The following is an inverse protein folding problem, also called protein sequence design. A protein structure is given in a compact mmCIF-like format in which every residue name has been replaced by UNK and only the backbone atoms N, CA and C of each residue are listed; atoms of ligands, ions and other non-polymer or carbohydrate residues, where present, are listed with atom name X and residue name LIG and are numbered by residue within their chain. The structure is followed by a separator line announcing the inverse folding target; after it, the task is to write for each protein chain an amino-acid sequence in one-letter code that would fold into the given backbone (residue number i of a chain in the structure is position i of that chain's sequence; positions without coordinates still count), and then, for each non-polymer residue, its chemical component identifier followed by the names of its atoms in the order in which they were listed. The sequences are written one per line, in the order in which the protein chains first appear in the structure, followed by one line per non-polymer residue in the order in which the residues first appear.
data_IF_652307546417
#
_entry.id   IF_652307546417
#
_cell.length_a   1.000
_cell.length_b   1.000
_cell.length_c   1.000
_cell.angle_alpha   90.00
_cell.angle_beta   90.00
_cell.angle_gamma   90.00
#
_symmetry.space_group_name_H-M   'P 1'
#
loop_
_entity.id
_entity.type
_entity.pdbx_description
1 polymer ?
#
# COMPACT_ATOMS: atom_id res chain seq x y z
N UNK A 1 -31.85 18.68 -20.06
CA UNK A 1 -30.31 17.69 -20.22
C UNK A 1 -30.15 17.31 -18.14
N UNK A 2 -30.39 18.29 -17.33
CA UNK A 2 -30.34 17.46 -15.60
C UNK A 2 -31.41 15.86 -15.35
N UNK A 3 -32.60 16.19 -15.41
CA UNK A 3 -33.93 15.65 -15.50
C UNK A 3 -33.69 14.53 -16.67
N UNK A 4 -33.68 14.31 -17.64
CA UNK A 4 -33.10 13.99 -18.74
C UNK A 4 -32.26 12.55 -18.56
N UNK A 5 -31.31 13.55 -17.97
CA UNK A 5 -29.95 12.37 -17.45
C UNK A 5 -30.38 11.32 -16.24
N UNK A 6 -31.20 12.47 -15.82
CA UNK A 6 -31.39 11.36 -14.39
C UNK A 6 -32.50 10.32 -14.69
N UNK A 7 -33.14 10.34 -15.32
CA UNK A 7 -34.37 9.24 -15.94
C UNK A 7 -33.47 8.47 -16.76
N UNK A 8 -32.80 8.67 -17.35
CA UNK A 8 -31.55 7.70 -17.86
C UNK A 8 -30.95 6.95 -17.59
N UNK A 9 -30.70 7.37 -16.40
CA UNK A 9 -29.51 6.38 -15.39
C UNK A 9 -30.24 5.54 -14.69
N UNK A 10 -31.75 5.54 -14.00
CA UNK A 10 -32.85 5.43 -13.44
C UNK A 10 -33.51 4.38 -14.06
N UNK A 11 -33.52 4.61 -15.67
CA UNK A 11 -33.83 3.51 -16.62
C UNK A 11 -33.40 2.54 -16.94
N UNK A 12 -31.83 3.08 -17.03
CA UNK A 12 -31.01 2.22 -17.37
C UNK A 12 -30.92 0.47 -16.85
N UNK A 13 -31.07 -0.23 -18.01
CA UNK A 13 -31.17 -1.84 -17.80
C UNK A 13 -30.61 -2.93 -18.80
N UNK A 14 -28.90 -1.88 -19.40
CA UNK A 14 -28.35 -2.71 -20.26
C UNK A 14 -27.46 -3.67 -19.71
N UNK A 15 -27.11 -4.95 -19.88
CA UNK A 15 -26.41 -6.23 -19.52
C UNK A 15 -25.16 -5.38 -19.13
N UNK A 16 -23.85 -6.05 -18.65
CA UNK A 16 -22.41 -5.25 -18.32
C UNK A 16 -22.10 -5.35 -19.79
N UNK A 17 -22.05 -6.25 -20.77
CA UNK A 17 -21.31 -6.22 -21.97
C UNK A 17 -21.86 -5.09 -23.01
N UNK A 18 -23.15 -4.82 -22.50
CA UNK A 18 -23.67 -3.51 -23.25
C UNK A 18 -23.51 -2.20 -22.80
N UNK A 19 -22.92 -2.70 -21.52
CA UNK A 19 -22.20 -1.13 -21.04
C UNK A 19 -21.33 -0.57 -21.00
N UNK A 20 -20.28 -2.27 -21.16
CA UNK A 20 -18.42 -2.09 -21.92
C UNK A 20 -18.47 -1.39 -22.75
N UNK A 21 -19.57 -2.64 -24.02
CA UNK A 21 -19.62 -1.72 -25.67
C UNK A 21 -20.17 -0.44 -25.33
N UNK A 22 -20.81 0.52 -24.83
CA UNK A 22 -21.00 1.74 -24.55
C UNK A 22 -20.19 2.64 -24.49
N UNK A 23 -19.91 2.06 -23.68
CA UNK A 23 -18.52 3.09 -22.74
C UNK A 23 -16.95 3.06 -23.97
N UNK A 24 -16.91 2.13 -23.92
CA UNK A 24 -15.91 1.57 -25.40
C UNK A 24 -15.63 2.30 -26.71
N UNK A 25 -16.91 2.37 -26.96
CA UNK A 25 -17.19 3.22 -28.08
C UNK A 25 -17.54 4.86 -27.99
N UNK A 26 -17.92 5.60 -26.98
CA UNK A 26 -17.47 6.79 -26.51
C UNK A 26 -16.01 6.84 -26.09
N UNK A 27 -15.25 5.81 -26.43
CA UNK A 27 -13.08 6.26 -26.04
C UNK A 27 -13.45 5.80 -24.37
N UNK A 28 -14.42 5.45 -23.43
CA UNK A 28 -13.94 5.35 -22.14
C UNK A 28 -13.42 3.75 -21.69
N UNK A 29 -12.00 3.65 -22.09
CA UNK A 29 -11.53 2.32 -22.00
C UNK A 29 -10.50 1.99 -20.51
N UNK A 30 -11.08 2.56 -19.79
CA UNK A 30 -10.44 2.38 -18.44
C UNK A 30 -11.43 2.96 -17.00
N UNK A 31 -11.55 2.17 -16.10
CA UNK A 31 -12.04 2.57 -14.42
C UNK A 31 -11.23 2.53 -13.72
N UNK A 32 -10.50 3.66 -13.13
CA UNK A 32 -9.74 3.51 -12.17
C UNK A 32 -10.31 4.35 -10.85
N UNK A 33 -10.67 3.49 -9.78
CA UNK A 33 -10.68 3.46 -8.35
C UNK A 33 -9.90 4.71 -7.34
N UNK A 34 -10.50 5.32 -6.84
CA UNK A 34 -9.61 6.63 -6.10
C UNK A 34 -9.51 5.29 -5.00
N UNK A 35 -7.99 5.55 -4.15
CA UNK A 35 -7.59 4.95 -2.98
C UNK A 35 -8.37 5.62 -1.89
N UNK A 36 -8.97 4.91 -1.12
CA UNK A 36 -9.62 5.90 0.18
C UNK A 36 -9.55 4.76 1.76
N UNK A 37 -9.50 5.03 2.97
CA UNK A 37 -9.95 4.60 3.88
C UNK A 37 -11.55 4.43 4.33
N UNK A 38 -12.40 4.98 4.26
CA UNK A 38 -13.77 4.94 4.38
C UNK A 38 -14.55 3.48 4.44
N UNK A 39 -14.44 3.63 3.19
CA UNK A 39 -15.05 2.42 2.62
C UNK A 39 -14.25 0.45 2.85
N UNK A 40 -14.63 0.04 3.51
CA UNK A 40 -13.99 -1.42 3.81
C UNK A 40 -15.00 -2.42 2.79
N UNK A 41 -14.24 -2.54 1.15
CA UNK A 41 -15.02 -3.79 0.64
C UNK A 41 -15.14 -5.02 1.51
N UNK A 42 -16.41 -5.49 1.07
CA UNK A 42 -16.94 -6.91 1.26
C UNK A 42 -16.44 -7.91 0.32
N UNK A 43 -15.40 -8.85 0.42
CA UNK A 43 -15.41 -9.77 -0.50
C UNK A 43 -16.22 -11.34 0.22
N UNK A 44 -16.91 -11.83 -0.95
CA UNK A 44 -17.15 -13.48 -0.54
C UNK A 44 -16.53 -13.78 -1.71
N UNK A 45 -15.62 -14.72 -1.35
CA UNK A 45 -14.79 -16.10 -2.62
C UNK A 45 -14.72 -17.28 -2.38
N UNK A 46 -15.79 -17.70 -2.97
CA UNK A 46 -16.29 -19.34 -2.80
C UNK A 46 -15.81 -20.01 -4.07
N UNK A 47 -15.29 -21.42 -3.91
CA UNK A 47 -15.22 -22.09 -4.63
C UNK A 47 -16.08 -23.22 -4.80
N UNK A 48 -16.13 -24.39 -5.67
CA UNK A 48 -17.10 -25.78 -5.59
C UNK A 48 -15.90 -26.54 -5.66
N UNK A 49 -16.46 -27.85 -4.76
CA UNK A 49 -15.27 -29.00 -4.58
C UNK A 49 -16.32 -29.81 -5.41
N UNK A 50 -16.23 -30.78 -6.13
CA UNK A 50 -16.97 -31.92 -7.06
C UNK A 50 -16.34 -33.13 -5.96
N UNK A 51 -17.30 -33.64 -5.66
CA UNK A 51 -16.87 -35.36 -5.12
C UNK A 51 -16.93 -36.27 -6.39
N UNK A 52 -16.27 -37.59 -5.81
CA UNK A 52 -15.94 -38.91 -6.57
C UNK A 52 -17.52 -39.13 -7.43
N UNK A 53 -18.54 -38.38 -6.54
CA UNK A 53 -20.25 -38.94 -7.00
C UNK A 53 -20.26 -37.74 -8.01
N UNK A 54 -19.95 -36.97 -8.25
CA UNK A 54 -19.92 -35.85 -9.13
C UNK A 54 -21.20 -34.53 -8.16
N UNK A 55 -21.20 -34.62 -6.62
CA UNK A 55 -21.76 -33.28 -6.12
C UNK A 55 -20.90 -32.38 -5.93
N UNK A 56 -21.26 -31.33 -6.30
CA UNK A 56 -20.62 -30.02 -5.76
C UNK A 56 -20.99 -29.44 -4.52
N UNK A 57 -20.20 -29.00 -3.98
CA UNK A 57 -19.67 -28.10 -2.27
C UNK A 57 -19.23 -27.02 -2.43
N UNK A 58 -20.06 -26.12 -2.23
CA UNK A 58 -19.28 -24.71 -2.13
C UNK A 58 -18.46 -24.81 -1.04
N UNK A 59 -17.22 -23.99 -0.99
CA UNK A 59 -16.50 -23.70 0.15
C UNK A 59 -15.93 -22.56 0.10
N UNK A 60 -16.71 -21.72 1.02
CA UNK A 60 -15.90 -20.44 1.38
C UNK A 60 -14.64 -19.85 1.85
N UNK A 61 -13.83 -19.57 1.04
CA UNK A 61 -11.95 -19.38 0.95
C UNK A 61 -11.65 -18.22 1.63
N UNK A 62 -12.67 -16.79 1.73
CA UNK A 62 -12.66 -15.50 2.18
C UNK A 62 -13.76 -14.94 2.62
N UNK A 63 -14.56 -14.61 3.42
CA UNK A 63 -15.85 -13.86 3.83
C UNK A 63 -15.67 -12.80 4.41
N UNK A 64 -15.51 -11.08 3.87
CA UNK A 64 -15.42 -10.34 4.59
C UNK A 64 -16.39 -9.22 4.14
N UNK A 65 -17.29 -8.56 5.49
CA UNK A 65 -17.88 -7.98 5.51
C UNK A 65 -17.69 -6.54 4.86
N UNK A 66 -18.66 -5.91 3.55
CA UNK A 66 -18.09 -4.75 3.36
C UNK A 66 -19.11 -3.40 4.89
N UNK A 67 -18.10 -2.69 4.99
CA UNK A 67 -18.76 -1.25 5.79
C UNK A 67 -18.38 -0.42 5.97
N UNK A 68 -18.86 0.92 6.26
CA UNK A 68 -18.25 2.29 6.53
C UNK A 68 -17.80 2.49 7.69
N UNK A 69 -16.52 3.31 7.46
CA UNK A 69 -16.18 3.70 8.92
C UNK A 69 -15.42 5.06 8.76
N UNK A 70 -16.77 5.93 8.18
CA UNK A 70 -17.03 7.73 7.46
C UNK A 70 -16.41 8.56 9.11
N UNK A 71 -16.40 7.77 10.32
CA UNK A 71 -15.72 9.02 11.53
C UNK A 71 -14.55 8.64 11.97
N UNK A 72 -13.89 7.55 11.62
CA UNK A 72 -12.70 7.56 11.62
C UNK A 72 -11.62 7.38 10.66
N UNK A 73 -12.17 7.96 9.45
CA UNK A 73 -11.70 8.02 7.88
C UNK A 73 -10.25 9.11 8.60
N UNK A 74 -9.36 9.31 7.23
CA UNK A 74 -7.97 10.37 7.03
C UNK A 74 -7.83 10.69 5.45
N UNK A 75 -8.22 9.98 4.91
CA UNK A 75 -8.46 10.45 3.74
C UNK A 75 -9.38 11.08 2.63
N UNK A 76 -10.26 11.72 3.47
CA UNK A 76 -11.01 12.44 2.98
C UNK A 76 -10.44 14.38 2.96
N UNK A 77 -8.84 14.54 3.87
CA UNK A 77 -8.02 15.16 3.74
C UNK A 77 -7.26 15.39 2.15
N UNK A 78 -7.65 14.18 1.46
CA UNK A 78 -7.07 14.28 -0.15
C UNK A 78 -7.53 14.75 -1.16
N UNK A 79 -8.96 13.67 -1.20
CA UNK A 79 -9.69 14.27 -2.51
C UNK A 79 -10.71 14.44 -1.87
N UNK A 80 -11.23 15.86 -2.61
CA UNK A 80 -13.17 16.68 -2.05
C UNK A 80 -14.05 15.61 -2.69
N UNK A 81 -13.82 15.36 -3.97
CA UNK A 81 -15.12 14.87 -4.65
C UNK A 81 -16.32 15.68 -4.55
N UNK A 82 -17.06 15.02 -5.59
CA UNK A 82 -18.34 15.70 -5.93
C UNK A 82 -19.49 15.70 -4.75
N UNK A 83 -19.56 14.64 -4.06
CA UNK A 83 -20.47 14.55 -2.86
C UNK A 83 -19.80 15.91 -1.82
N UNK A 84 -19.28 15.99 -1.61
CA UNK A 84 -18.43 17.35 -0.98
C UNK A 84 -18.74 18.90 -1.49
N UNK A 85 -18.73 18.51 -3.00
CA UNK A 85 -19.31 19.78 -3.90
C UNK A 85 -21.17 20.09 -3.07
N UNK A 86 -21.63 19.14 -3.30
CA UNK A 86 -23.33 19.16 -3.41
C UNK A 86 -23.41 19.50 -2.02
N UNK A 87 -22.88 18.83 -0.59
CA UNK A 87 -23.07 19.25 0.70
C UNK A 87 -22.40 20.36 0.68
N UNK A 88 -21.43 21.24 0.00
CA UNK A 88 -20.89 22.09 0.78
C UNK A 88 -21.89 23.55 0.07
N UNK A 89 -22.45 23.38 -1.37
CA UNK A 89 -23.62 24.51 -2.01
C UNK A 89 -24.77 24.08 -1.25
N UNK A 90 -25.10 23.04 -1.00
CA UNK A 90 -26.74 22.60 -0.23
C UNK A 90 -27.42 23.31 1.20
N UNK A 91 -25.70 23.32 1.35
CA UNK A 91 -26.11 23.61 2.83
C UNK A 91 -25.47 25.12 2.95
N UNK A 92 -26.10 26.02 3.87
CA UNK A 92 -26.50 27.71 4.11
C UNK A 92 -25.34 28.15 5.09
N UNK A 93 -24.36 27.25 5.74
CA UNK A 93 -23.70 27.27 6.81
C UNK A 93 -22.42 27.39 6.22
N UNK A 94 -21.96 26.82 5.02
CA UNK A 94 -20.78 26.54 4.47
C UNK A 94 -20.76 28.18 3.61
N UNK A 95 -18.89 27.92 3.60
CA UNK A 95 -18.72 29.38 2.58
C UNK A 95 -19.35 29.07 1.02
N UNK A 96 -19.65 27.91 0.31
CA UNK A 96 -20.36 27.76 -0.69
C UNK A 96 -21.85 27.65 -0.73
N UNK A 97 -22.45 28.01 0.40
CA UNK A 97 -23.92 28.21 0.66
C UNK A 97 -24.44 28.75 -0.75
N UNK A 98 -25.58 27.97 -1.37
CA UNK A 98 -26.39 28.42 -2.52
C UNK A 98 -25.66 29.17 -3.28
N UNK A 99 -24.21 28.56 -3.35
CA UNK A 99 -23.16 29.03 -4.82
C UNK A 99 -23.32 28.13 -5.97
N UNK A 100 -22.76 28.27 -6.52
CA UNK A 100 -23.05 27.28 -7.99
C UNK A 100 -21.71 26.53 -8.41
N UNK A 101 -21.94 25.40 -9.04
CA UNK A 101 -20.82 24.42 -9.61
C UNK A 101 -20.22 24.64 -10.69
N UNK A 102 -21.13 25.21 -11.53
CA UNK A 102 -21.16 26.12 -12.85
C UNK A 102 -19.89 26.72 -12.86
N UNK A 103 -18.50 26.40 -13.44
CA UNK A 103 -16.65 27.43 -13.59
C UNK A 103 -17.42 28.69 -14.18
N UNK A 104 -18.58 29.02 -15.54
CA UNK A 104 -18.96 30.29 -16.24
C UNK A 104 -19.74 30.53 -15.27
N UNK A 105 -20.48 30.44 -14.01
CA UNK A 105 -21.44 31.06 -13.42
C UNK A 105 -20.70 32.39 -12.53
N UNK A 106 -21.30 33.84 -12.75
CA UNK A 106 -21.10 34.22 -12.55
C UNK A 106 -20.63 34.34 -10.44
N UNK A 107 -21.50 33.50 -10.43
CA UNK A 107 -21.97 32.62 -8.87
C UNK A 107 -21.16 31.35 -8.61
N UNK A 108 -20.29 31.27 -9.03
CA UNK A 108 -19.57 29.98 -8.96
C UNK A 108 -18.64 30.05 -7.55
N UNK A 109 -18.56 29.05 -7.17
CA UNK A 109 -18.18 28.84 -5.49
C UNK A 109 -16.80 28.90 -4.69
N UNK A 110 -15.95 28.23 -5.95
CA UNK A 110 -14.18 28.17 -5.80
C UNK A 110 -13.63 29.74 -6.15
N UNK A 111 -14.27 30.84 -6.93
CA UNK A 111 -13.58 31.66 -7.65
C UNK A 111 -12.97 32.12 -6.22
N UNK A 112 -13.13 32.50 -5.26
CA UNK A 112 -12.18 32.61 -4.19
C UNK A 112 -12.46 32.13 -2.58
N UNK A 113 -12.46 30.62 -3.36
CA UNK A 113 -12.68 29.74 -2.06
C UNK A 113 -11.98 28.49 -2.96
N UNK A 114 -11.19 27.86 -1.29
CA UNK A 114 -10.04 27.03 -2.06
C UNK A 114 -10.73 25.47 -1.09
N UNK A 115 -10.42 24.50 -1.46
CA UNK A 115 -10.84 23.37 -1.02
C UNK A 115 -10.62 22.94 0.69
N UNK A 116 -9.45 23.67 0.59
CA UNK A 116 -8.46 23.39 1.68
C UNK A 116 -9.27 24.60 3.04
N UNK A 117 -9.82 25.32 2.94
CA UNK A 117 -10.61 26.29 3.58
C UNK A 117 -11.89 25.97 3.73
N UNK A 118 -12.37 24.70 3.26
CA UNK A 118 -14.10 24.34 3.13
C UNK A 118 -13.53 22.73 4.35
N UNK A 119 -12.50 22.21 3.91
CA UNK A 119 -11.93 20.84 4.80
C UNK A 119 -11.56 21.42 6.43
N UNK A 120 -11.28 23.09 6.50
CA UNK A 120 -10.87 23.34 7.76
C UNK A 120 -11.93 24.24 8.51
N UNK A 121 -13.10 24.36 7.48
CA UNK A 121 -14.29 24.70 7.99
C UNK A 121 -15.37 22.94 8.62
N UNK A 122 -15.04 21.99 7.87
CA UNK A 122 -15.89 21.14 8.18
C UNK A 122 -15.06 20.17 8.75
N UNK A 123 -13.97 20.92 9.65
CA UNK A 123 -12.81 19.84 10.72
C UNK A 123 -11.90 18.94 10.36
N UNK A 124 -12.18 18.30 9.06
CA UNK A 124 -11.50 17.46 8.67
C UNK A 124 -9.90 17.82 8.61
N UNK A 125 -9.80 19.25 8.41
CA UNK A 125 -8.41 19.71 8.44
C UNK A 125 -8.21 20.59 9.81
N UNK A 126 -7.52 20.39 11.05
CA UNK A 126 -7.32 21.33 11.69
C UNK A 126 -6.27 22.61 11.29
N UNK A 127 -6.66 23.96 11.68
CA UNK A 127 -5.60 24.69 11.43
C UNK A 127 -5.34 25.39 12.52
N UNK A 128 -4.20 25.93 12.96
CA UNK A 128 -2.90 25.89 11.49
C UNK A 128 -2.78 24.17 11.42
N UNK A 129 -2.59 24.14 9.83
CA UNK A 129 -1.77 22.62 9.44
C UNK A 129 -0.38 22.20 10.60
N UNK A 130 -0.09 21.20 10.89
CA UNK A 130 0.85 20.89 11.48
C UNK A 130 1.66 20.66 10.92
N UNK A 131 3.33 21.00 10.93
CA UNK A 131 4.86 20.70 10.43
C UNK A 131 4.73 19.74 9.27
N UNK A 132 4.44 18.24 9.69
CA UNK A 132 4.13 17.07 8.98
C UNK A 132 2.84 17.32 7.37
N UNK A 133 1.88 17.80 7.64
CA UNK A 133 0.78 18.55 6.83
C UNK A 133 1.45 19.89 5.99
N UNK A 134 1.83 20.99 6.31
CA UNK A 134 2.68 21.41 5.86
C UNK A 134 3.57 21.03 4.65
N UNK A 135 4.33 20.12 5.01
CA UNK A 135 5.32 19.54 4.11
C UNK A 135 4.70 18.50 3.33
N UNK A 136 3.71 17.72 3.62
CA UNK A 136 2.82 17.40 2.42
C UNK A 136 2.49 17.90 1.18
N UNK A 137 1.63 19.41 2.12
CA UNK A 137 1.49 20.42 1.46
C UNK A 137 2.16 20.92 0.56
N UNK A 138 3.32 21.35 0.64
CA UNK A 138 4.44 22.21 -0.15
C UNK A 138 4.93 20.85 -0.93
N UNK A 139 4.91 19.67 -0.73
CA UNK A 139 5.45 18.74 -1.97
C UNK A 139 4.94 17.82 -2.99
N UNK A 140 3.66 17.55 -2.27
CA UNK A 140 2.01 16.99 -3.13
C UNK A 140 1.44 17.99 -3.86
N UNK A 141 1.29 18.73 -3.40
CA UNK A 141 -0.33 19.37 -3.23
C UNK A 141 -1.04 19.89 -2.53
N UNK A 142 -1.70 20.94 -2.29
CA UNK A 142 -2.68 21.37 -1.36
C UNK A 142 -4.20 19.63 -1.08
N UNK A 143 -4.24 19.76 0.06
CA UNK A 143 -5.24 19.42 0.23
C UNK A 143 -6.63 19.60 -0.08
N UNK A 144 -7.74 18.31 -0.40
CA UNK A 144 -9.09 18.66 -1.41
C UNK A 144 -8.67 18.07 -2.62
N UNK A 145 -7.21 18.47 -3.03
CA UNK A 145 -6.82 18.21 -4.36
C UNK A 145 -5.53 17.17 -4.74
N UNK A 146 -5.40 16.38 -3.68
CA UNK A 146 -4.73 15.54 -4.20
C UNK A 146 -5.58 14.02 -4.17
N UNK A 147 -5.29 13.60 -5.58
CA UNK A 147 -5.55 12.32 -6.25
C UNK A 147 -4.70 11.05 -5.37
N UNK A 148 -5.29 10.70 -4.85
CA UNK A 148 -5.05 8.79 -4.36
C UNK A 148 -5.69 7.79 -5.51
N UNK A 149 -4.63 7.24 -5.88
CA UNK A 149 -5.15 5.46 -6.74
C UNK A 149 -4.45 4.56 -6.10
N UNK A 150 -5.06 3.37 -6.53
CA UNK A 150 -4.42 1.89 -6.03
C UNK A 150 -3.07 1.43 -7.23
N UNK A 151 -2.27 1.57 -6.98
CA UNK A 151 -1.64 0.81 -8.10
C UNK A 151 -1.42 -0.52 -7.72
N UNK A 152 -1.38 -1.20 -9.09
CA UNK A 152 -1.16 -3.16 -8.44
C UNK A 152 0.13 -3.28 -8.73
N UNK A 153 0.42 -4.48 -8.12
CA UNK A 153 1.95 -4.79 -8.39
C UNK A 153 1.96 -5.21 -10.07
N UNK A 154 3.64 -5.29 -10.35
CA UNK A 154 3.70 -5.68 -12.03
C UNK A 154 3.22 -6.98 -11.91
N UNK A 155 2.81 -8.17 -13.25
CA UNK A 155 2.87 -9.28 -13.51
C UNK A 155 3.64 -10.10 -13.04
N UNK A 156 5.04 -9.62 -13.37
CA UNK A 156 6.22 -10.03 -13.31
C UNK A 156 6.31 -10.49 -11.81
N UNK A 157 5.83 -9.46 -10.99
CA UNK A 157 6.40 -9.81 -9.56
C UNK A 157 5.01 -11.16 -8.44
N UNK A 158 4.05 -11.08 -9.51
CA UNK A 158 3.18 -11.87 -8.90
C UNK A 158 3.24 -13.29 -9.69
N UNK A 159 3.99 -13.50 -10.94
CA UNK A 159 4.54 -14.50 -11.51
C UNK A 159 5.54 -15.20 -10.61
N UNK A 160 6.76 -14.31 -10.42
CA UNK A 160 7.80 -14.04 -9.49
C UNK A 160 7.23 -15.27 -8.33
N UNK A 161 6.15 -14.96 -7.57
CA UNK A 161 5.38 -15.27 -6.44
C UNK A 161 5.10 -16.47 -6.32
N UNK A 162 4.13 -16.97 -7.87
CA UNK A 162 3.66 -17.90 -7.96
C UNK A 162 4.69 -19.37 -8.36
N UNK A 163 5.60 -18.69 -9.23
CA UNK A 163 6.68 -19.76 -9.52
C UNK A 163 7.59 -20.26 -8.41
N UNK A 164 7.54 -19.07 -7.49
CA UNK A 164 8.68 -19.48 -6.81
C UNK A 164 7.95 -20.83 -5.50
N UNK A 165 7.02 -20.12 -5.28
CA UNK A 165 5.81 -21.05 -4.55
C UNK A 165 5.69 -22.38 -4.57
N UNK A 166 5.41 -22.41 -6.09
CA UNK A 166 5.53 -23.67 -7.01
C UNK A 166 6.41 -24.51 -6.84
N UNK A 167 7.83 -24.29 -6.67
CA UNK A 167 9.43 -24.69 -6.33
C UNK A 167 9.32 -24.97 -5.01
N UNK A 168 8.83 -23.91 -4.67
CA UNK A 168 9.46 -24.40 -2.77
C UNK A 168 8.79 -25.48 -2.03
N UNK A 169 7.17 -25.52 -2.91
CA UNK A 169 5.83 -26.50 -2.13
C UNK A 169 6.77 -27.91 -2.84
N UNK A 170 7.31 -28.01 -4.35
CA UNK A 170 7.07 -29.45 -4.81
C UNK A 170 8.50 -29.71 -4.26
N UNK A 171 9.12 -28.95 -3.93
CA UNK A 171 10.95 -29.30 -3.18
C UNK A 171 10.59 -30.28 -2.08
N UNK A 172 9.86 -29.33 -1.09
CA UNK A 172 9.37 -29.57 0.49
C UNK A 172 8.50 -31.04 0.07
N UNK A 173 7.92 -31.20 -0.67
CA UNK A 173 7.31 -32.14 -0.98
C UNK A 173 7.72 -33.51 -1.16
N UNK A 174 8.72 -33.19 -2.35
CA UNK A 174 10.09 -34.63 -2.30
C UNK A 174 10.96 -34.70 -1.32
N UNK A 175 11.27 -34.24 -0.68
CA UNK A 175 12.60 -33.88 0.48
C UNK A 175 12.23 -33.50 2.15
N UNK A 176 12.19 -34.30 2.23
CA UNK A 176 11.90 -34.75 3.89
C UNK A 176 12.72 -33.71 4.39
N UNK A 177 13.97 -33.88 3.95
CA UNK A 177 15.40 -32.87 4.42
C UNK A 177 15.32 -31.38 4.10
N UNK A 178 14.42 -31.45 2.90
CA UNK A 178 14.27 -29.78 2.59
C UNK A 178 12.92 -28.99 3.25
N UNK A 179 12.34 -30.22 3.56
CA UNK A 179 10.67 -30.10 4.33
C UNK A 179 11.61 -29.44 6.04
N UNK A 180 12.43 -29.96 6.84
CA UNK A 180 13.05 -29.46 7.79
C UNK A 180 14.04 -28.68 7.73
N UNK A 181 14.82 -28.41 6.33
CA UNK A 181 15.56 -26.77 6.56
C UNK A 181 14.79 -25.57 6.42
N UNK A 182 12.82 -25.69 5.81
CA UNK A 182 12.48 -25.16 5.28
C UNK A 182 11.81 -24.40 6.81
N UNK A 183 11.28 -25.30 7.33
CA UNK A 183 10.71 -25.37 8.99
C UNK A 183 11.55 -24.97 9.70
N UNK A 184 13.24 -24.88 9.67
CA UNK A 184 14.18 -24.10 10.62
C UNK A 184 14.40 -22.66 10.57
N UNK A 185 13.88 -21.77 9.16
CA UNK A 185 13.66 -20.80 9.30
C UNK A 185 12.31 -20.48 9.80
N UNK A 186 13.16 -19.24 10.91
CA UNK A 186 12.56 -18.64 11.89
C UNK A 186 11.30 -17.75 11.40
N UNK A 187 10.09 -17.44 11.90
CA UNK A 187 9.09 -16.62 11.83
C UNK A 187 8.83 -15.74 12.84
N UNK A 188 9.72 -15.87 14.15
CA UNK A 188 9.20 -15.47 15.49
C UNK A 188 9.22 -13.79 15.28
N UNK A 189 7.82 -13.94 15.76
CA UNK A 189 7.19 -12.78 15.76
C UNK A 189 7.56 -11.10 16.60
N UNK A 190 8.45 -11.73 17.32
CA UNK A 190 9.20 -10.98 18.17
C UNK A 190 10.42 -10.09 17.88
N UNK A 191 10.92 -10.37 16.81
CA UNK A 191 11.83 -9.89 15.33
C UNK A 191 10.46 -9.23 14.41
N UNK A 192 9.77 -8.10 15.25
CA UNK A 192 9.39 -7.02 14.03
C UNK A 192 10.53 -6.41 13.29
N UNK A 193 10.04 -6.85 11.58
CA UNK A 193 11.80 -7.53 11.01
C UNK A 193 10.74 -5.52 10.33
N UNK A 194 11.87 -4.86 10.87
CA UNK A 194 12.18 -3.45 10.87
C UNK A 194 13.19 -3.43 9.69
N UNK A 195 13.28 -3.55 8.22
CA UNK A 195 13.90 -3.73 6.94
C UNK A 195 14.41 -2.15 6.67
N UNK A 196 15.69 -2.04 6.99
CA UNK A 196 15.71 0.18 7.53
C UNK A 196 16.44 0.40 5.86
N UNK A 197 16.00 0.87 5.06
CA UNK A 197 16.67 1.27 3.99
C UNK A 197 17.90 1.97 4.15
N UNK A 198 19.06 1.80 3.18
CA UNK A 198 20.49 2.73 3.29
C UNK A 198 20.19 4.28 3.99
N UNK A 199 19.07 4.71 3.55
CA UNK A 199 19.00 6.21 3.42
C UNK A 199 18.53 6.48 4.61
N UNK A 200 17.51 5.47 5.37
CA UNK A 200 17.87 5.68 6.73
C UNK A 200 18.52 5.70 8.15
N UNK A 201 19.10 4.50 7.47
CA UNK A 201 20.42 3.92 8.32
C UNK A 201 21.25 5.33 8.61
N UNK A 202 21.86 5.91 7.57
CA UNK A 202 22.49 7.08 7.73
C UNK A 202 22.22 8.31 8.60
N UNK A 203 20.32 8.10 8.95
CA UNK A 203 19.76 8.64 10.08
C UNK A 203 19.54 8.28 11.15
N UNK A 204 20.38 6.95 11.55
CA UNK A 204 19.61 6.34 12.58
C UNK A 204 19.42 7.12 13.82
N UNK A 205 20.18 7.79 14.09
CA UNK A 205 19.82 8.61 15.33
C UNK A 205 19.02 9.89 15.23
N UNK A 206 18.34 10.06 13.87
CA UNK A 206 17.16 11.24 13.93
C UNK A 206 15.98 10.54 14.53
N UNK A 207 15.21 11.65 14.80
CA UNK A 207 13.78 11.37 14.84
C UNK A 207 12.54 10.97 14.35
N UNK A 208 12.26 9.74 13.98
CA UNK A 208 10.80 9.48 13.10
C UNK A 208 9.66 10.02 14.01
N UNK A 209 8.85 11.08 13.42
CA UNK A 209 7.83 11.30 13.33
C UNK A 209 6.22 11.46 13.09
N UNK A 210 6.38 10.37 11.89
CA UNK A 210 5.41 9.66 11.58
C UNK A 210 5.51 9.56 9.68
N UNK A 211 4.76 8.58 9.35
CA UNK A 211 5.25 7.61 8.46
C UNK A 211 3.93 8.13 7.23
N UNK A 212 3.01 8.65 7.62
CA UNK A 212 1.57 8.78 7.04
C UNK A 212 1.13 9.74 6.34
N UNK A 213 0.69 10.14 5.00
CA UNK A 213 0.50 11.29 4.36
C UNK A 213 -0.94 11.86 4.72
N UNK A 214 -1.36 10.59 5.24
CA UNK A 214 -3.32 11.22 6.36
C UNK A 214 -3.31 12.02 7.57
N UNK A 215 -1.83 11.54 7.85
CA UNK A 215 -1.78 11.81 9.77
C UNK A 215 -0.56 13.69 9.72
N UNK A 216 -0.84 13.91 10.79
CA UNK A 216 0.04 15.12 10.73
C UNK A 216 1.45 14.41 11.84
N UNK A 217 2.35 15.33 12.16
CA UNK A 217 3.43 14.43 13.02
C UNK A 217 3.06 14.11 14.08
N UNK A 218 3.38 13.04 14.56
CA UNK A 218 3.76 12.67 16.11
C UNK A 218 4.49 12.61 16.66
N UNK A 219 5.01 12.43 18.36
CA UNK A 219 6.12 11.96 18.83
C UNK A 219 6.33 10.07 18.43
N UNK A 220 7.56 9.88 18.19
CA UNK A 220 8.11 8.84 17.27
C UNK A 220 9.62 8.09 18.26
N UNK A 221 9.92 7.59 17.76
CA UNK A 221 11.61 7.08 17.95
C UNK A 221 12.74 7.36 17.46
N UNK A 222 13.90 6.66 17.47
CA UNK A 222 14.89 6.95 16.84
C UNK A 222 14.91 6.28 15.02
N UNK A 223 14.98 6.57 14.01
CA UNK A 223 15.07 5.82 12.75
C UNK A 223 15.98 4.66 13.03
N UNK A 224 16.60 4.15 13.45
CA UNK A 224 17.64 3.04 13.81
C UNK A 224 16.76 2.02 14.54
N UNK A 225 15.45 2.52 15.26
CA UNK A 225 14.72 1.47 15.56
C UNK A 225 13.72 0.99 14.78
N UNK A 226 13.46 1.64 13.52
CA UNK A 226 12.67 1.28 12.53
C UNK A 226 11.64 2.44 11.92
N UNK A 227 11.44 2.18 10.88
CA UNK A 227 10.33 3.46 9.96
C UNK A 227 9.11 3.30 10.75
N UNK A 228 8.47 4.55 10.77
CA UNK A 228 6.98 4.44 11.42
C UNK A 228 5.95 4.22 10.80
N UNK A 229 4.98 3.44 11.29
CA UNK A 229 3.68 3.21 10.18
C UNK A 229 3.47 3.88 8.96
N UNK A 230 3.16 3.90 7.57
CA UNK A 230 3.37 4.29 6.63
C UNK A 230 1.74 4.20 6.30
N UNK A 231 1.26 5.36 5.41
CA UNK A 231 -0.07 5.15 4.88
C UNK A 231 -0.78 4.35 4.34
N UNK A 232 -1.68 3.69 5.53
CA UNK A 232 -2.56 2.87 5.85
C UNK A 232 -4.51 3.14 5.90
N UNK A 233 -4.81 1.94 5.58
CA UNK A 233 -6.78 2.00 5.49
C UNK A 233 -6.91 1.70 6.80
N UNK A 234 -6.27 0.82 7.63
CA UNK A 234 -6.68 0.49 9.15
C UNK A 234 -6.42 1.15 9.98
N UNK A 235 -5.16 1.68 10.11
CA UNK A 235 -4.45 2.22 11.08
C UNK A 235 -4.44 3.58 11.24
N UNK A 236 -5.20 4.09 12.56
CA UNK A 236 -5.19 5.44 13.21
C UNK A 236 -4.23 6.49 13.01
N UNK A 237 -4.48 7.63 12.81
CA UNK A 237 -3.31 8.66 13.40
C UNK A 237 -3.01 8.67 14.70
N UNK A 238 -1.60 9.26 15.27
CA UNK A 238 -1.49 9.71 16.89
C UNK A 238 -1.20 8.04 17.56
N UNK A 239 -1.04 7.08 16.61
CA UNK A 239 -0.57 6.15 17.26
C UNK A 239 0.70 5.56 16.73
N UNK A 240 2.05 5.88 17.90
CA UNK A 240 3.43 5.69 17.37
C UNK A 240 3.93 3.67 16.91
N UNK A 241 3.20 3.68 15.84
CA UNK A 241 3.38 2.28 15.42
C UNK A 241 4.38 2.20 14.42
N UNK A 242 5.64 0.94 15.08
CA UNK A 242 6.44 0.94 13.85
C UNK A 242 5.90 0.45 12.31
N UNK A 243 6.62 0.73 11.44
CA UNK A 243 6.13 -0.16 9.92
C UNK A 243 6.37 -1.13 9.71
N UNK A 244 5.56 -2.25 10.28
CA UNK A 244 6.31 -4.39 10.36
C UNK A 244 6.17 -4.98 8.96
N UNK A 245 6.93 -5.32 8.78
CA UNK A 245 7.05 -5.84 7.32
C UNK A 245 7.09 -7.75 8.14
N UNK A 246 6.22 -8.26 7.62
CA UNK A 246 6.04 -9.83 8.52
C UNK A 246 6.25 -10.75 7.10
N UNK A 247 7.32 -10.87 6.71
CA UNK A 247 7.27 -11.89 6.04
C UNK A 247 7.33 -13.28 6.27
N UNK A 248 6.90 -14.30 5.41
CA UNK A 248 6.77 -15.59 5.67
C UNK A 248 7.97 -16.66 5.30
N UNK A 249 8.09 -17.85 5.75
CA UNK A 249 9.31 -18.32 5.39
C UNK A 249 9.62 -18.29 3.79
N UNK A 250 7.84 -18.55 3.02
CA UNK A 250 7.83 -18.41 1.35
C UNK A 250 8.94 -17.29 1.15
N UNK A 251 8.37 -16.22 1.77
CA UNK A 251 9.24 -15.08 1.31
C UNK A 251 10.77 -14.97 1.50
N UNK A 252 11.32 -15.44 2.97
CA UNK A 252 12.83 -15.40 2.85
C UNK A 252 13.30 -16.57 1.65
N UNK A 253 13.14 -17.49 1.45
CA UNK A 253 13.45 -18.84 0.38
C UNK A 253 12.91 -17.86 -1.10
N UNK A 254 11.82 -17.43 -1.26
CA UNK A 254 11.71 -16.86 -2.25
C UNK A 254 12.81 -15.36 -2.54
N UNK A 255 13.35 -14.53 -1.79
CA UNK A 255 14.30 -13.64 -1.89
C UNK A 255 16.00 -14.58 -2.35
N UNK A 256 15.63 -15.43 -1.42
CA UNK A 256 17.25 -16.21 -1.62
C UNK A 256 17.42 -16.71 -2.97
N UNK A 257 16.36 -17.51 -3.66
CA UNK A 257 16.04 -17.81 -5.14
C UNK A 257 16.27 -16.99 -5.97
N UNK A 258 15.42 -15.34 -5.64
CA UNK A 258 15.54 -14.53 -7.16
C UNK A 258 16.76 -13.96 -6.94
N UNK A 259 17.36 -13.97 -5.97
CA UNK A 259 18.77 -12.94 -5.75
C UNK A 259 19.56 -13.97 -5.95
N UNK A 260 19.71 -14.93 -5.71
CA UNK A 260 20.98 -16.21 -5.65
C UNK A 260 21.76 -15.93 -4.33
N UNK A 261 21.18 -15.71 -3.27
CA UNK A 261 22.09 -15.44 -2.43
C UNK A 261 22.90 -16.52 -1.54
N UNK A 262 24.21 -15.79 -1.40
CA UNK A 262 25.18 -16.87 -1.03
C UNK A 262 25.52 -16.76 0.35
N UNK A 263 26.32 -17.47 0.85
CA UNK A 263 26.74 -17.19 2.54
C UNK A 263 27.56 -15.87 2.24
N UNK A 264 28.28 -15.69 1.75
CA UNK A 264 28.80 -14.17 1.85
C UNK A 264 27.81 -12.87 1.54
N UNK A 265 26.71 -13.18 1.23
CA UNK A 265 25.54 -11.88 1.29
C UNK A 265 24.63 -11.96 2.74
N UNK A 266 24.52 -13.02 3.18
CA UNK A 266 24.17 -12.75 4.61
C UNK A 266 24.26 -11.57 5.42
N UNK A 267 25.71 -11.90 5.79
CA UNK A 267 26.05 -10.17 6.75
C UNK A 267 25.29 -9.21 6.19
N UNK A 268 26.36 -8.51 5.02
CA UNK A 268 25.52 -7.49 4.41
C UNK A 268 23.88 -7.50 4.26
N UNK A 269 23.37 -8.24 3.97
CA UNK A 269 21.58 -8.00 4.25
C UNK A 269 21.19 -8.11 5.71
N UNK A 270 21.80 -8.80 6.66
CA UNK A 270 21.46 -8.51 8.07
C UNK A 270 21.71 -7.50 8.36
N UNK A 271 22.43 -6.31 8.51
CA UNK A 271 23.32 -5.03 8.64
C UNK A 271 21.26 -4.66 8.80
N UNK A 272 21.13 -4.81 7.39
CA UNK A 272 19.48 -3.68 7.51
C UNK A 272 18.47 -3.88 8.67
N UNK A 273 18.84 -5.50 9.18
CA UNK A 273 17.44 -5.66 9.92
C UNK A 273 18.10 -5.06 11.59
N UNK A 274 16.78 -4.78 12.13
CA UNK A 274 17.40 -4.26 13.46
C UNK A 274 17.65 -5.51 14.57
N UNK A 275 18.03 -6.51 14.48
CA UNK A 275 18.92 -7.63 14.72
C UNK A 275 19.27 -8.41 14.04
N UNK A 276 20.70 -8.24 13.71
CA UNK A 276 21.88 -8.53 12.52
C UNK A 276 21.41 -9.96 13.06
N UNK A 277 21.97 -10.15 14.14
CA UNK A 277 22.54 -11.33 14.64
C UNK A 277 21.12 -12.52 14.50
N UNK A 278 20.19 -12.13 14.72
CA UNK A 278 18.75 -13.31 14.66
C UNK A 278 18.72 -13.32 13.26
N UNK A 279 18.44 -12.32 12.11
CA UNK A 279 18.52 -12.28 10.95
C UNK A 279 19.13 -13.53 10.46
N UNK A 280 20.93 -13.11 10.79
CA UNK A 280 22.13 -14.19 9.97
C UNK A 280 21.51 -16.21 10.26
N UNK A 281 21.40 -16.03 11.77
CA UNK A 281 22.04 -16.96 12.22
C UNK A 281 20.37 -18.08 11.56
N UNK A 282 19.10 -17.42 12.01
CA UNK A 282 17.93 -17.71 11.84
C UNK A 282 17.01 -17.51 11.03
N UNK A 283 17.05 -16.70 10.01
CA UNK A 283 16.39 -17.05 9.01
C UNK A 283 17.26 -16.57 7.79
N UNK A 284 18.14 -15.86 7.57
CA UNK A 284 19.11 -16.08 6.41
C UNK A 284 19.63 -16.83 6.15
N UNK A 285 20.17 -17.94 6.57
CA UNK A 285 21.37 -18.86 6.71
C UNK A 285 20.53 -19.77 6.62
N UNK A 286 18.94 -20.33 7.36
CA UNK A 286 18.63 -21.40 6.67
C UNK A 286 17.40 -21.56 5.04
N UNK A 287 17.43 -20.24 5.03
CA UNK A 287 16.95 -19.97 3.62
C UNK A 287 18.05 -19.84 2.62
N UNK A 288 18.91 -19.59 2.86
CA UNK A 288 20.46 -19.44 1.83
C UNK A 288 20.55 -21.08 1.88
N UNK A 289 20.62 -21.60 3.17
CA UNK A 289 20.75 -23.34 2.49
C UNK A 289 19.71 -24.13 2.10
N UNK A 290 18.59 -24.04 2.36
CA UNK A 290 17.52 -24.30 1.41
C UNK A 290 17.99 -24.15 0.15
N UNK A 291 17.84 -22.65 -0.41
CA UNK A 291 18.29 -22.47 -2.41
C UNK A 291 19.24 -23.00 -2.61
N UNK A 292 20.48 -23.27 -1.89
CA UNK A 292 21.81 -23.90 -2.33
C UNK A 292 21.34 -25.38 -2.63
N UNK A 293 20.86 -25.74 -1.50
CA UNK A 293 21.16 -27.17 -1.34
C UNK A 293 20.11 -28.27 -2.63
N UNK A 294 18.88 -27.73 -1.95
CA UNK A 294 17.78 -28.41 -2.91
C UNK A 294 17.15 -27.95 -4.25
N UNK A 295 17.28 -26.35 -4.12
CA UNK A 295 17.07 -26.04 -5.92
C UNK A 295 17.72 -26.06 -6.90
N UNK A 296 19.28 -25.96 -6.95
CA UNK A 296 20.32 -25.78 -7.70
C UNK A 296 19.64 -26.47 -9.26
N UNK A 297 18.89 -27.36 -9.04
CA UNK A 297 19.40 -28.08 -10.44
C UNK A 297 17.61 -28.37 -11.07
N UNK A 298 16.73 -27.63 -10.58
CA UNK A 298 15.39 -27.16 -11.01
C UNK A 298 15.38 -26.15 -11.89
N UNK A 299 14.62 -27.08 -13.30
CA UNK A 299 14.45 -25.34 -14.31
C UNK A 299 13.56 -24.76 -14.17
N UNK A 300 12.82 -24.31 -13.07
CA UNK A 300 12.27 -23.05 -12.52
C UNK A 300 13.14 -21.86 -12.04
N UNK A 301 14.38 -22.25 -11.68
CA UNK A 301 15.36 -21.58 -11.02
C UNK A 301 15.70 -20.66 -11.97
N UNK A 302 15.83 -20.23 -12.94
CA UNK A 302 16.46 -19.67 -14.23
C UNK A 302 15.20 -18.73 -14.30
N UNK A 303 13.96 -19.51 -14.51
CA UNK A 303 12.72 -18.48 -14.63
C UNK A 303 12.53 -17.55 -13.45
N UNK A 304 12.84 -17.93 -12.34
CA UNK A 304 12.38 -17.11 -11.03
C UNK A 304 13.33 -15.92 -10.91
N UNK A 305 14.64 -16.06 -11.49
CA UNK A 305 15.98 -15.34 -11.62
C UNK A 305 15.55 -14.35 -12.51
N UNK A 306 14.86 -14.96 -14.15
CA UNK A 306 14.61 -13.34 -14.97
C UNK A 306 13.42 -12.79 -14.76
N UNK A 307 12.28 -14.09 -13.91
CA UNK A 307 11.48 -12.92 -13.42
C UNK A 307 11.15 -11.65 -12.31
N UNK A 308 12.33 -11.93 -11.42
CA UNK A 308 12.88 -11.16 -10.16
C UNK A 308 13.43 -10.23 -10.93
N UNK A 309 14.74 -10.30 -12.12
CA UNK A 309 15.05 -8.80 -12.56
C UNK A 309 14.12 -8.24 -13.47
N UNK A 310 12.77 -8.74 -14.24
CA UNK A 310 11.60 -7.66 -15.27
C UNK A 310 10.99 -7.05 -13.46
N UNK A 311 10.46 -7.85 -12.56
CA UNK A 311 10.36 -7.06 -11.61
C UNK A 311 10.56 -6.22 -10.83
N UNK A 312 11.79 -6.19 -10.33
CA UNK A 312 12.83 -5.28 -9.81
C UNK A 312 12.89 -4.51 -10.97
N UNK A 313 13.16 -4.39 -12.41
CA UNK A 313 12.89 -3.69 -12.93
C UNK A 313 11.66 -2.30 -13.68
N UNK A 314 10.93 -3.69 -13.00
CA UNK A 314 8.93 -2.92 -13.75
C UNK A 314 8.69 -2.09 -11.83
N UNK A 315 9.42 -2.21 -11.26
CA UNK A 315 9.10 -1.72 -9.50
C UNK A 315 10.05 -0.56 -9.81
N UNK A 316 11.01 -0.44 -10.01
CA UNK A 316 11.94 0.90 -10.22
C UNK A 316 11.48 1.78 -11.25
N UNK A 317 10.77 1.33 -12.18
CA UNK A 317 10.15 2.22 -12.97
C UNK A 317 8.75 3.00 -12.81
N UNK A 318 8.25 2.78 -11.91
CA UNK A 318 7.25 2.41 -11.20
C UNK A 318 7.10 3.83 -9.97
N UNK A 319 9.12 4.19 -10.02
CA UNK A 319 9.36 5.32 -8.86
C UNK A 319 8.67 4.96 -7.23
N UNK A 320 8.28 4.08 -6.85
CA UNK A 320 8.13 3.58 -5.70
C UNK A 320 9.05 4.31 -4.49
N UNK A 321 8.46 5.08 -3.35
CA UNK A 321 9.35 5.38 -2.45
C UNK A 321 8.44 5.31 -0.99
N UNK A 322 8.86 5.48 -0.21
CA UNK A 322 8.64 4.90 1.04
C UNK A 322 9.02 6.68 2.00
N UNK A 323 8.26 7.00 2.38
CA UNK A 323 8.26 8.34 3.38
C UNK A 323 8.50 8.28 4.47
N UNK A 324 8.94 9.24 5.41
CA UNK A 324 8.89 9.55 7.09
C UNK A 324 9.19 10.74 7.10
N UNK A 325 8.43 11.44 7.98
CA UNK A 325 8.83 12.83 8.81
C UNK A 325 9.58 12.52 10.19
N UNK A 326 10.68 13.11 9.50
CA UNK A 326 12.50 12.98 10.41
C UNK A 326 12.64 14.66 11.10
N UNK A 327 13.10 14.10 12.05
CA UNK A 327 14.02 15.75 12.87
C UNK A 327 15.05 14.97 12.96
N UNK A 328 16.39 15.87 12.93
CA UNK A 328 17.42 15.36 13.47
C UNK A 328 17.49 15.56 15.15
N UNK A 329 16.72 16.66 15.47
CA UNK A 329 16.96 17.05 17.08
C UNK A 329 16.08 18.14 16.82
N UNK A 330 15.37 18.27 18.46
CA UNK A 330 14.41 19.49 18.66
C UNK A 330 14.29 20.70 18.53
N UNK A 331 15.51 21.23 18.01
CA UNK A 331 15.93 22.68 17.51
C UNK A 331 16.06 22.53 16.03
N UNK A 332 16.03 21.46 15.01
CA UNK A 332 16.02 21.30 13.32
C UNK A 332 14.82 21.45 13.30
N UNK A 333 14.20 21.87 12.08
CA UNK A 333 12.55 21.85 11.28
C UNK A 333 12.74 19.81 11.31
N UNK A 334 11.11 20.03 11.28
CA UNK A 334 10.60 18.76 10.65
C UNK A 334 11.27 18.73 9.16
N UNK A 335 11.54 17.47 8.51
CA UNK A 335 11.65 16.87 7.09
C UNK A 335 11.16 15.99 6.61
N UNK A 336 10.26 16.24 5.06
CA UNK A 336 9.71 14.51 5.26
C UNK A 336 10.93 14.19 3.97
N UNK A 337 11.29 12.97 4.53
CA UNK A 337 12.33 12.15 3.48
C UNK A 337 11.86 10.83 2.68
N UNK A 338 11.86 11.04 1.90
CA UNK A 338 11.47 9.87 0.62
C UNK A 338 12.68 8.51 0.36
N UNK A 339 12.46 7.63 0.59
CA UNK A 339 13.71 6.93 -0.03
C UNK A 339 13.45 6.93 -1.36
N UNK A 340 14.46 7.29 -2.54
CA UNK A 340 14.61 7.02 -3.46
C UNK A 340 14.81 5.85 -4.71
N UNK A 341 14.29 5.35 -5.06
CA UNK A 341 14.21 4.17 -6.01
C UNK A 341 15.58 3.67 -6.39
N UNK A 342 16.70 5.02 -6.64
CA UNK A 342 18.48 5.20 -7.20
C UNK A 342 19.25 4.83 -5.88
N UNK A 343 18.87 5.19 -4.37
CA UNK A 343 19.82 5.41 -3.48
C UNK A 343 19.35 4.62 -1.94
#
# INVERSE_FOLDING_TARGET
MGHQWLTMVQTNVNSIDEEVAYWTQGGIVTYIVQWQNYKISGLINTYMIESAFGVQYPMTLMHTNGSYNVASQTSFKMYWGLASDLWAVANNSTLLGGKSLIQNSSYFGFMNQSMLVLLTQNKTLMSPLSAGFMLVQNRIGPFGSIDMVYVPPPASANNLMATSLDLIRATIFESASAASTFAAISTDQTASVAIIPQLFLNISSWMALGGSLLCGDYAGGPVGMGLTEFTSRTTPCNLALLAEFVPTRDNYVMSALSLQLKTSDIVPTCSHHQSPDVCASNILSPAVAFSTNFTGKDARLMAIQTLATEALTQIWAAQVSLMQFVQENTTQPLEMICSDPSG
#
